data_IF_755035276619
#
_entry.id   IF_755035276619
#
_cell.length_a   1.000
_cell.length_b   1.000
_cell.length_c   1.000
_cell.angle_alpha   90.00
_cell.angle_beta   90.00
_cell.angle_gamma   90.00
#
_symmetry.space_group_name_H-M   'P 1'
#
loop_
_entity.id
_entity.type
_entity.pdbx_description
1 polymer ?
#
# COMPACT_ATOMS: atom_id res chain seq x y z
N UNK A 1 13.57 33.21 -60.56
CA UNK A 1 12.59 32.26 -59.82
C UNK A 1 12.74 31.62 -58.51
N UNK A 2 12.87 32.23 -57.66
CA UNK A 2 13.22 32.38 -56.17
C UNK A 2 11.85 31.45 -55.78
N UNK A 3 11.62 29.84 -54.97
CA UNK A 3 10.92 29.32 -54.32
C UNK A 3 11.48 28.96 -53.41
N UNK A 4 10.64 30.00 -52.60
CA UNK A 4 10.87 29.74 -50.84
C UNK A 4 9.77 28.22 -50.12
N UNK A 5 10.45 27.42 -50.24
CA UNK A 5 9.80 26.44 -49.16
C UNK A 5 9.85 26.77 -47.69
N UNK A 6 8.24 26.94 -47.35
CA UNK A 6 7.82 26.80 -46.03
C UNK A 6 8.39 25.74 -45.43
N UNK A 7 8.93 25.91 -44.53
CA UNK A 7 9.15 24.99 -43.24
C UNK A 7 7.91 25.06 -42.65
N UNK A 8 7.78 23.72 -42.09
CA UNK A 8 6.04 23.59 -41.39
C UNK A 8 6.69 23.34 -40.23
N UNK A 9 6.24 24.30 -39.42
CA UNK A 9 6.39 24.25 -37.60
C UNK A 9 5.62 22.98 -37.48
N UNK A 10 6.09 21.91 -37.25
CA UNK A 10 5.51 20.83 -36.19
C UNK A 10 5.69 21.62 -35.24
N UNK A 11 4.22 22.03 -34.29
CA UNK A 11 3.45 22.14 -33.55
C UNK A 11 4.18 20.32 -32.72
N UNK A 12 4.91 20.53 -31.84
CA UNK A 12 5.15 19.60 -31.15
C UNK A 12 4.22 19.97 -29.77
N UNK A 13 3.01 19.35 -29.99
CA UNK A 13 1.89 19.34 -28.42
C UNK A 13 2.57 18.02 -27.77
N UNK A 14 3.58 18.69 -26.76
CA UNK A 14 3.84 17.65 -25.78
C UNK A 14 2.68 17.72 -25.04
N UNK A 15 1.59 16.68 -25.07
CA UNK A 15 0.91 16.09 -24.46
C UNK A 15 1.96 15.94 -22.38
N UNK A 16 1.74 16.45 -21.09
CA UNK A 16 2.13 15.80 -20.00
C UNK A 16 1.37 14.76 -19.73
N UNK A 17 1.63 13.82 -18.78
CA UNK A 17 1.09 12.72 -17.84
C UNK A 17 0.30 13.32 -17.33
N UNK A 18 0.21 14.44 -16.42
CA UNK A 18 -1.08 15.47 -15.89
C UNK A 18 -2.41 15.58 -16.90
N UNK A 19 -1.63 16.04 -18.00
CA UNK A 19 -3.02 16.03 -18.97
C UNK A 19 -3.52 14.71 -19.85
N UNK A 20 -2.79 13.37 -19.70
CA UNK A 20 -3.37 12.31 -20.16
C UNK A 20 -4.26 11.77 -18.76
N UNK A 21 -4.01 11.58 -17.75
CA UNK A 21 -4.87 11.60 -16.57
C UNK A 21 -5.90 12.16 -16.87
N UNK A 22 -6.19 13.92 -16.48
CA UNK A 22 -7.12 14.48 -16.53
C UNK A 22 -8.35 14.20 -17.94
N UNK A 23 -7.62 13.70 -19.16
CA UNK A 23 -8.57 13.05 -20.39
C UNK A 23 -9.02 11.69 -19.96
N UNK A 24 -8.36 10.49 -18.94
CA UNK A 24 -9.11 9.66 -18.47
C UNK A 24 -10.04 10.08 -17.00
N UNK A 25 -10.11 10.37 -16.63
CA UNK A 25 -10.71 10.69 -15.83
C UNK A 25 -11.94 11.05 -16.48
N UNK A 26 -11.82 12.34 -17.10
CA UNK A 26 -13.15 12.92 -18.04
C UNK A 26 -13.86 11.91 -18.56
N UNK A 27 -12.97 11.05 -19.34
CA UNK A 27 -13.74 9.58 -20.40
C UNK A 27 -14.03 8.42 -19.20
N UNK A 28 -14.23 8.52 -18.33
CA UNK A 28 -14.33 7.55 -17.01
C UNK A 28 -15.81 8.31 -16.48
N UNK A 29 -16.07 9.42 -16.32
CA UNK A 29 -16.79 10.18 -15.82
C UNK A 29 -18.00 10.32 -16.78
N UNK A 30 -17.29 10.58 -18.33
CA UNK A 30 -18.97 10.35 -19.37
C UNK A 30 -18.82 9.24 -20.02
N UNK A 31 -18.66 8.23 -19.37
CA UNK A 31 -18.69 6.56 -19.36
C UNK A 31 -18.23 6.27 -20.59
N UNK A 32 -17.47 6.49 -20.79
CA UNK A 32 -16.63 5.85 -22.40
C UNK A 32 -15.37 4.66 -21.65
N UNK A 33 -15.26 5.10 -20.82
CA UNK A 33 -14.30 3.96 -19.67
C UNK A 33 -15.02 3.33 -18.88
N UNK A 34 -14.94 2.43 -18.84
CA UNK A 34 -15.42 1.65 -17.38
C UNK A 34 -13.98 1.94 -16.38
N UNK A 35 -14.30 2.16 -14.87
CA UNK A 35 -13.42 2.49 -13.72
C UNK A 35 -12.04 1.23 -13.95
N UNK A 36 -12.48 0.13 -14.16
CA UNK A 36 -11.36 -0.72 -14.34
C UNK A 36 -10.54 -0.54 -15.55
N UNK A 37 -11.02 0.06 -16.67
CA UNK A 37 -10.54 0.51 -17.74
C UNK A 37 -9.47 1.34 -17.25
N UNK A 38 -10.26 2.44 -16.63
CA UNK A 38 -9.64 4.34 -16.67
C UNK A 38 -7.71 3.69 -15.25
N UNK A 39 -8.17 3.09 -14.59
CA UNK A 39 -7.85 2.20 -13.30
C UNK A 39 -6.23 1.85 -14.03
N UNK A 40 -6.27 0.77 -14.71
CA UNK A 40 -5.50 0.11 -15.79
C UNK A 40 -4.28 0.98 -16.42
N UNK A 41 -5.23 2.29 -16.85
CA UNK A 41 -4.26 3.32 -17.59
C UNK A 41 -3.69 4.07 -16.72
N UNK A 42 -4.22 4.29 -15.94
CA UNK A 42 -3.26 5.55 -14.91
C UNK A 42 -2.25 4.16 -14.20
N UNK A 43 -2.60 2.69 -13.90
CA UNK A 43 -1.43 2.19 -12.98
C UNK A 43 -0.72 1.98 -13.71
N UNK A 44 -0.88 2.10 -15.55
CA UNK A 44 0.58 2.29 -16.65
C UNK A 44 1.41 3.09 -16.00
N UNK A 45 1.13 4.86 -15.90
CA UNK A 45 1.62 5.72 -15.48
C UNK A 45 2.31 5.47 -14.21
N UNK A 46 2.12 5.01 -13.22
CA UNK A 46 2.16 5.03 -11.97
C UNK A 46 3.46 4.08 -11.76
N UNK A 47 3.61 2.83 -12.59
CA UNK A 47 4.51 1.74 -12.62
C UNK A 47 5.84 2.17 -13.41
N UNK A 48 5.73 3.68 -14.16
CA UNK A 48 7.21 4.22 -14.27
C UNK A 48 7.75 5.34 -13.23
N UNK A 49 7.25 5.12 -12.35
CA UNK A 49 7.67 6.31 -10.94
C UNK A 49 7.96 5.50 -10.03
N UNK A 50 6.86 4.30 -9.56
CA UNK A 50 7.23 3.33 -8.51
C UNK A 50 8.82 2.76 -8.23
N UNK A 51 8.94 2.47 -7.36
CA UNK A 51 10.26 1.54 -7.27
C UNK A 51 10.37 0.34 -6.61
N UNK A 52 11.31 -0.70 -6.97
CA UNK A 52 11.38 -2.03 -6.11
C UNK A 52 10.92 -1.66 -4.79
N UNK A 53 11.42 -0.41 -4.06
CA UNK A 53 11.21 0.08 -3.04
C UNK A 53 9.46 -0.08 -2.25
N UNK A 54 8.83 0.72 -3.40
CA UNK A 54 7.20 0.63 -2.91
C UNK A 54 7.00 -0.33 -2.63
N UNK A 55 7.05 -1.59 -3.47
CA UNK A 55 5.97 -2.68 -3.84
C UNK A 55 6.87 -3.46 -2.73
N UNK A 56 7.99 -3.87 -2.61
CA UNK A 56 8.34 -4.87 -1.97
C UNK A 56 8.01 -5.26 -0.62
N UNK A 57 7.29 -6.92 -0.51
CA UNK A 57 7.59 -7.23 0.67
C UNK A 57 9.08 -6.62 1.49
N UNK A 58 9.02 -6.45 2.88
CA UNK A 58 9.86 -6.02 4.08
C UNK A 58 10.71 -7.04 4.34
N UNK A 59 11.83 -6.95 4.62
CA UNK A 59 12.43 -8.00 5.12
C UNK A 59 11.95 -8.26 6.46
N UNK A 60 11.27 -7.71 7.53
CA UNK A 60 10.79 -8.37 8.63
C UNK A 60 9.70 -9.14 8.21
N UNK A 61 9.28 -9.02 6.90
CA UNK A 61 7.64 -9.73 6.63
C UNK A 61 8.35 -11.10 5.86
N UNK A 62 9.41 -11.47 5.07
CA UNK A 62 10.30 -12.50 4.39
C UNK A 62 10.11 -13.25 5.65
N UNK A 63 9.61 -14.66 4.93
CA UNK A 63 10.17 -15.49 5.25
C UNK A 63 11.44 -16.58 4.67
N UNK A 64 12.41 -16.51 5.53
CA UNK A 64 13.37 -17.04 4.79
C UNK A 64 13.73 -18.71 5.15
N UNK A 65 14.13 -19.70 4.34
CA UNK A 65 15.09 -20.84 4.71
C UNK A 65 16.68 -20.72 4.93
N UNK A 66 16.73 -21.12 6.21
CA UNK A 66 18.48 -20.86 6.48
C UNK A 66 19.04 -22.47 5.66
N UNK A 67 19.64 -22.59 4.84
CA UNK A 67 20.73 -23.52 3.79
C UNK A 67 20.65 -25.00 4.43
N UNK A 68 21.10 -24.86 6.20
CA UNK A 68 21.71 -26.25 6.92
C UNK A 68 20.03 -26.36 7.72
N UNK A 69 18.88 -26.05 6.80
CA UNK A 69 17.34 -26.35 7.65
C UNK A 69 16.72 -27.74 6.95
N UNK A 70 16.51 -28.44 8.36
CA UNK A 70 16.06 -29.96 8.02
C UNK A 70 15.06 -30.14 7.15
N UNK A 71 14.76 -31.13 6.89
CA UNK A 71 13.46 -31.75 5.77
C UNK A 71 12.16 -31.27 6.54
N UNK A 72 12.28 -31.27 8.03
CA UNK A 72 10.86 -31.21 8.44
C UNK A 72 10.95 -29.95 8.63
N UNK A 73 11.56 -28.75 8.91
CA UNK A 73 11.75 -27.18 9.12
C UNK A 73 11.18 -26.87 7.77
N UNK A 74 11.88 -27.67 7.02
CA UNK A 74 11.00 -26.67 5.27
C UNK A 74 9.90 -27.27 5.13
N UNK A 75 9.48 -28.90 5.44
CA UNK A 75 7.90 -28.65 4.97
C UNK A 75 6.98 -28.39 5.97
N UNK A 76 7.39 -28.07 7.39
CA UNK A 76 6.74 -26.67 8.06
C UNK A 76 6.88 -25.70 7.71
N UNK A 77 7.80 -24.93 7.74
CA UNK A 77 7.25 -23.49 7.23
C UNK A 77 6.73 -23.35 5.36
N UNK A 78 7.02 -24.40 4.70
CA UNK A 78 5.70 -24.43 3.38
C UNK A 78 4.44 -24.11 3.79
N UNK A 79 4.41 -25.54 4.94
CA UNK A 79 2.99 -25.88 5.54
C UNK A 79 2.00 -24.71 5.70
N UNK A 80 3.15 -23.65 6.62
CA UNK A 80 2.59 -22.82 7.45
C UNK A 80 2.44 -21.47 6.46
N UNK A 81 3.07 -21.14 5.50
CA UNK A 81 2.95 -19.70 4.94
C UNK A 81 2.42 -20.22 3.43
N UNK A 82 2.41 -21.52 2.84
CA UNK A 82 2.09 -21.27 2.00
C UNK A 82 2.73 -21.42 0.62
N UNK A 83 3.84 -20.29 0.40
CA UNK A 83 4.07 -19.79 -0.57
C UNK A 83 4.88 -20.79 -1.26
N UNK A 84 5.24 -20.36 -2.72
CA UNK A 84 5.60 -21.00 -3.71
C UNK A 84 7.00 -21.12 -3.98
N UNK A 85 7.67 -20.16 -3.39
CA UNK A 85 9.07 -19.55 -3.61
C UNK A 85 9.48 -19.08 -2.61
N UNK A 86 10.56 -19.60 -1.24
CA UNK A 86 11.33 -18.83 -0.41
C UNK A 86 12.84 -18.89 -0.80
N UNK A 87 13.30 -17.30 -0.30
CA UNK A 87 14.56 -17.12 -0.35
C UNK A 87 15.43 -18.12 0.79
N UNK A 88 16.80 -18.37 0.27
CA UNK A 88 17.58 -19.19 1.82
C UNK A 88 18.61 -18.60 1.75
N UNK A 89 18.97 -17.99 2.86
CA UNK A 89 20.31 -17.52 3.47
C UNK A 89 21.14 -18.26 3.46
N UNK A 90 22.34 -18.23 3.77
CA UNK A 90 23.89 -18.86 5.23
C UNK A 90 24.28 -17.60 5.61
N UNK A 91 24.25 -17.64 7.15
CA UNK A 91 24.81 -17.39 7.79
C UNK A 91 23.78 -16.41 8.52
N UNK A 92 23.31 -15.33 7.61
CA UNK A 92 22.43 -14.31 7.89
C UNK A 92 21.34 -13.66 6.85
N UNK A 93 20.43 -13.26 6.97
CA UNK A 93 19.35 -12.98 6.12
C UNK A 93 19.92 -12.05 5.27
N UNK A 94 20.99 -11.07 4.98
CA UNK A 94 21.49 -10.54 4.54
C UNK A 94 22.45 -10.97 2.86
N UNK A 95 22.88 -12.74 3.13
CA UNK A 95 23.43 -13.41 2.77
C UNK A 95 21.95 -14.54 1.97
N UNK A 96 21.60 -13.69 0.74
CA UNK A 96 20.91 -15.09 0.26
C UNK A 96 21.60 -15.43 -1.10
N UNK A 97 21.28 -17.15 -0.71
CA UNK A 97 22.35 -17.95 -1.66
C UNK A 97 21.62 -18.33 -2.78
N UNK A 98 20.44 -18.31 -2.46
CA UNK A 98 19.60 -19.13 -3.43
C UNK A 98 17.98 -18.90 -3.58
N UNK A 99 17.29 -19.39 -3.94
CA UNK A 99 15.57 -19.27 -4.05
C UNK A 99 15.01 -21.11 -4.17
N UNK A 100 14.87 -21.36 -3.16
CA UNK A 100 13.90 -22.85 -3.05
C UNK A 100 12.32 -22.64 -3.95
N UNK A 101 12.07 -23.61 -4.76
CA UNK A 101 10.53 -23.44 -5.46
C UNK A 101 9.96 -24.51 -4.53
N UNK A 102 9.05 -24.60 -3.81
CA UNK A 102 7.99 -25.65 -3.12
C UNK A 102 7.69 -26.68 -4.20
N UNK A 103 7.61 -26.61 -5.59
CA UNK A 103 7.35 -27.84 -6.69
C UNK A 103 9.05 -28.60 -7.28
N UNK A 104 9.76 -27.85 -6.86
CA UNK A 104 11.25 -28.52 -7.34
C UNK A 104 11.24 -29.20 -5.73
N UNK A 105 10.94 -29.13 -4.51
CA UNK A 105 11.32 -29.70 -3.28
C UNK A 105 10.59 -30.98 -3.65
N UNK A 106 9.02 -30.69 -3.59
CA UNK A 106 8.42 -31.49 -3.33
C UNK A 106 8.19 -32.79 -4.68
N UNK A 107 8.84 -32.44 -5.86
CA UNK A 107 9.00 -33.15 -6.86
C UNK A 107 10.08 -34.47 -6.44
N UNK A 108 11.36 -33.43 -6.19
CA UNK A 108 12.68 -34.18 -5.44
C UNK A 108 12.32 -35.50 -4.51
N UNK A 109 10.88 -34.86 -3.69
CA UNK A 109 11.09 -35.32 -2.15
C UNK A 109 10.29 -37.20 -2.61
N UNK A 110 9.30 -36.97 -3.73
CA UNK A 110 8.42 -37.89 -4.15
C UNK A 110 9.24 -38.92 -5.42
N UNK A 111 10.29 -38.05 -6.28
CA UNK A 111 11.06 -39.14 -6.63
C UNK A 111 12.35 -39.80 -5.88
N UNK A 112 12.43 -39.91 -4.36
CA UNK A 112 12.84 -40.57 -3.66
C UNK A 112 14.68 -39.92 -3.77
N UNK A 113 14.47 -38.77 -4.47
CA UNK A 113 16.21 -38.12 -4.69
C UNK A 113 16.54 -37.94 -3.59
N UNK A 114 17.59 -37.25 -2.59
CA UNK A 114 18.51 -36.74 -1.73
C UNK A 114 17.89 -35.33 -1.80
N UNK A 115 17.70 -34.85 -0.72
CA UNK A 115 17.19 -33.37 -0.98
C UNK A 115 18.07 -32.50 -0.47
N UNK A 116 18.86 -32.42 -0.45
CA UNK A 116 20.42 -31.17 -0.77
C UNK A 116 19.33 -30.21 -1.34
N UNK A 117 19.41 -28.68 -0.12
CA UNK A 117 18.90 -27.90 -0.57
C UNK A 117 19.38 -27.19 -1.97
N UNK A 118 20.45 -27.10 -1.59
CA UNK A 118 21.94 -26.26 -2.69
C UNK A 118 21.82 -27.21 -4.16
N UNK A 119 21.26 -28.70 -3.98
CA UNK A 119 20.82 -28.43 -5.33
C UNK A 119 19.60 -28.54 -6.20
N UNK A 120 18.91 -27.92 -5.09
CA UNK A 120 17.32 -27.60 -5.71
C UNK A 120 17.25 -26.07 -5.94
N UNK A 121 18.36 -25.27 -5.48
CA UNK A 121 17.75 -24.18 -5.34
C UNK A 121 18.57 -23.59 -6.33
N UNK A 122 18.02 -21.95 -6.87
CA UNK A 122 18.14 -21.48 -8.38
C UNK A 122 18.99 -20.12 -7.38
N UNK A 123 19.64 -19.93 -8.81
CA UNK A 123 19.91 -18.75 -8.50
C UNK A 123 19.16 -17.31 -7.77
N UNK A 124 19.29 -16.69 -7.11
CA UNK A 124 17.82 -15.60 -6.57
C UNK A 124 19.00 -13.90 -7.95
N UNK A 125 17.41 -13.33 -8.46
CA UNK A 125 17.93 -12.25 -9.04
C UNK A 125 17.69 -11.16 -8.06
N UNK A 126 19.43 -10.15 -8.11
CA UNK A 126 19.19 -9.11 -7.28
C UNK A 126 18.80 -7.63 -7.62
N UNK A 127 18.06 -6.72 -7.24
CA UNK A 127 17.79 -5.62 -7.89
C UNK A 127 17.99 -4.44 -6.25
N UNK A 128 18.23 -3.65 -7.12
CA UNK A 128 18.35 -2.25 -5.77
C UNK A 128 16.86 -1.43 -5.14
N UNK A 129 16.67 -0.98 -4.47
CA UNK A 129 15.59 -0.43 -3.74
C UNK A 129 14.99 1.01 -4.79
N UNK A 130 15.93 1.52 -5.26
CA UNK A 130 15.48 2.66 -6.50
C UNK A 130 15.35 2.10 -7.66
N UNK A 131 15.39 0.62 -8.51
CA UNK A 131 15.03 0.21 -9.34
C UNK A 131 13.49 0.76 -9.48
N UNK A 132 13.54 0.96 -11.03
CA UNK A 132 11.70 1.54 -11.17
C UNK A 132 11.12 0.26 -12.04
N UNK A 133 9.90 0.04 -11.19
CA UNK A 133 8.91 -1.66 -11.30
C UNK A 133 9.08 -1.47 -12.60
N UNK A 134 8.77 -0.80 -13.68
CA UNK A 134 8.92 -1.11 -15.62
C UNK A 134 10.34 -1.60 -15.56
N UNK A 135 11.48 -1.62 -15.36
CA UNK A 135 12.73 -1.87 -15.50
C UNK A 135 13.00 -3.56 -14.69
N UNK A 136 12.26 -3.22 -13.48
CA UNK A 136 12.43 -5.08 -12.89
C UNK A 136 11.53 -6.00 -13.74
N UNK A 137 10.57 -5.68 -13.81
CA UNK A 137 9.84 -6.44 -14.99
C UNK A 137 10.47 -7.02 -16.06
N UNK A 138 11.15 -6.18 -17.25
CA UNK A 138 12.01 -6.50 -18.02
C UNK A 138 13.30 -7.32 -17.93
N UNK A 139 13.87 -6.68 -16.42
CA UNK A 139 14.77 -7.98 -16.16
C UNK A 139 14.55 -9.53 -15.33
N UNK A 140 13.68 -9.08 -14.69
CA UNK A 140 12.91 -10.61 -14.18
C UNK A 140 12.28 -11.53 -15.84
N UNK A 141 11.33 -10.57 -16.21
CA UNK A 141 11.41 -11.31 -17.56
C UNK A 141 12.53 -12.16 -18.42
N UNK A 142 13.64 -11.43 -18.24
CA UNK A 142 14.72 -11.69 -19.26
C UNK A 142 15.74 -12.46 -19.05
N UNK A 143 15.54 -12.72 -17.33
CA UNK A 143 16.40 -13.52 -16.15
C UNK A 143 15.48 -14.97 -16.25
N UNK A 144 14.12 -14.93 -16.89
CA UNK A 144 13.01 -16.00 -16.41
C UNK A 144 12.84 -16.49 -15.13
N UNK A 145 12.40 -14.89 -13.94
CA UNK A 145 12.50 -15.36 -12.80
C UNK A 145 10.64 -14.42 -12.51
N UNK A 146 10.26 -15.06 -11.40
CA UNK A 146 8.81 -14.65 -10.58
C UNK A 146 9.27 -13.89 -9.34
N UNK A 147 10.39 -14.04 -8.82
CA UNK A 147 10.88 -13.09 -7.32
C UNK A 147 12.68 -12.89 -8.03
N UNK A 148 12.29 -11.27 -7.37
CA UNK A 148 13.80 -10.71 -7.45
C UNK A 148 14.16 -10.66 -5.79
N UNK A 149 15.22 -10.15 -5.26
CA UNK A 149 16.04 -10.21 -3.92
C UNK A 149 16.27 -8.45 -3.92
N UNK A 150 15.31 -7.44 -2.97
CA UNK A 150 15.86 -6.33 -3.24
C UNK A 150 17.20 -5.70 -1.98
N UNK A 151 17.98 -5.03 -2.74
CA UNK A 151 19.22 -4.91 -2.12
C UNK A 151 19.47 -3.18 -1.46
N UNK A 152 19.83 -3.03 -0.08
CA UNK A 152 19.91 -1.69 -0.27
C UNK A 152 21.28 -1.11 -0.45
N UNK A 153 21.84 -0.10 -0.03
CA UNK A 153 22.81 0.55 -0.63
C UNK A 153 24.05 -0.07 0.07
N UNK A 154 23.76 -0.31 1.25
CA UNK A 154 24.99 -1.53 1.46
C UNK A 154 25.45 -2.42 1.00
N UNK A 155 24.31 -3.22 0.22
CA UNK A 155 24.29 -4.28 0.06
C UNK A 155 23.50 -5.73 0.97
N UNK A 156 23.17 -4.87 1.93
CA UNK A 156 22.27 -5.82 2.76
C UNK A 156 20.97 -6.07 2.03
N UNK A 157 20.06 -7.27 2.43
CA UNK A 157 18.80 -7.73 2.03
C UNK A 157 17.62 -6.31 2.61
N UNK A 158 16.83 -5.27 1.87
CA UNK A 158 15.87 -4.72 2.17
C UNK A 158 14.21 -5.51 2.20
N UNK A 159 14.13 -6.42 1.16
CA UNK A 159 13.08 -7.70 0.51
C UNK A 159 13.30 -8.21 -0.29
N UNK A 160 11.79 -8.69 -0.78
CA UNK A 160 11.93 -9.14 -2.04
C UNK A 160 10.57 -8.91 -2.95
N UNK A 161 10.87 -9.19 -4.30
CA UNK A 161 9.65 -8.14 -5.38
C UNK A 161 9.22 -9.49 -6.23
N UNK A 162 7.93 -9.83 -5.94
CA UNK A 162 7.38 -10.74 -6.84
C UNK A 162 7.04 -10.07 -8.35
N UNK A 163 6.93 -11.47 -9.24
CA UNK A 163 6.54 -10.44 -10.72
C UNK A 163 4.85 -10.19 -10.08
N UNK A 164 4.27 -10.91 -9.70
CA UNK A 164 2.42 -10.23 -9.16
C UNK A 164 2.40 -8.86 -8.25
N UNK A 165 3.38 -8.44 -7.40
CA UNK A 165 4.00 -7.48 -6.78
C UNK A 165 3.89 -6.40 -8.10
N UNK A 166 4.83 -6.69 -8.97
CA UNK A 166 4.81 -5.93 -10.11
C UNK A 166 3.79 -5.04 -11.17
N UNK A 167 2.72 -7.01 -11.30
CA UNK A 167 1.60 -6.41 -12.01
C UNK A 167 0.80 -6.01 -11.42
N UNK A 168 0.06 -5.78 -9.78
CA UNK A 168 -0.76 -5.07 -9.18
C UNK A 168 -0.13 -3.69 -8.73
N UNK A 169 0.75 -3.03 -9.12
CA UNK A 169 0.43 -1.74 -9.45
C UNK A 169 0.09 -1.28 -10.55
N UNK A 170 -0.20 -2.07 -11.80
CA UNK A 170 -1.02 -1.93 -12.99
C UNK A 170 -2.15 -2.29 -13.09
N UNK A 171 -2.81 -3.22 -12.24
CA UNK A 171 -4.04 -3.51 -12.26
C UNK A 171 -4.77 -3.74 -11.85
N UNK A 172 -4.41 -3.04 -10.46
CA UNK A 172 -4.62 -2.93 -8.97
C UNK A 172 -4.78 -4.14 -8.41
N UNK A 173 -5.20 -4.40 -6.83
CA UNK A 173 -5.93 -6.03 -6.62
C UNK A 173 -6.89 -6.52 -7.81
N UNK A 174 -6.45 -7.37 -7.96
CA UNK A 174 -7.04 -8.38 -9.13
C UNK A 174 -8.09 -9.47 -7.94
N UNK A 175 -9.18 -9.14 -7.72
CA UNK A 175 -9.88 -10.39 -7.13
C UNK A 175 -10.23 -11.11 -8.22
N UNK A 176 -9.58 -12.63 -7.64
CA UNK A 176 -9.63 -14.14 -8.04
C UNK A 176 -11.50 -13.79 -8.33
N UNK A 177 -11.96 -14.69 -9.42
CA UNK A 177 -13.64 -15.24 -9.07
C UNK A 177 -13.89 -16.42 -8.43
N UNK A 178 -12.64 -16.50 -7.37
CA UNK A 178 -12.51 -17.47 -6.03
C UNK A 178 -12.53 -17.08 -5.12
N UNK A 179 -12.26 -15.86 -4.78
CA UNK A 179 -12.35 -14.92 -3.50
C UNK A 179 -13.75 -14.70 -2.74
N UNK A 180 -13.53 -16.30 -2.45
CA UNK A 180 -15.34 -16.17 -1.59
C UNK A 180 -14.53 -15.63 -0.88
N UNK A 181 -15.81 -13.85 -0.31
CA UNK A 181 -15.56 -13.43 0.80
C UNK A 181 -14.59 -13.45 2.34
N UNK A 182 -13.36 -13.48 1.88
CA UNK A 182 -12.44 -13.18 3.11
C UNK A 182 -12.40 -11.85 3.06
N UNK A 183 -12.93 -10.98 2.00
CA UNK A 183 -12.99 -9.31 2.43
C UNK A 183 -14.72 -9.04 3.19
N UNK A 184 -14.12 -9.04 4.62
CA UNK A 184 -15.20 -8.17 5.28
C UNK A 184 -14.94 -6.93 5.01
N UNK A 185 -16.06 -6.43 4.13
CA UNK A 185 -16.09 -4.89 3.45
C UNK A 185 -15.35 -4.18 4.69
N UNK A 186 -14.16 -3.37 4.04
CA UNK A 186 -13.47 -2.77 4.87
C UNK A 186 -14.05 -1.43 5.47
N UNK A 187 -15.26 -1.39 5.17
CA UNK A 187 -15.58 -0.04 5.94
C UNK A 187 -17.42 -0.78 6.18
N UNK A 188 -17.84 -0.92 7.10
CA UNK A 188 -18.96 -1.58 7.52
C UNK A 188 -20.21 -0.39 8.47
N UNK A 189 -21.03 0.53 7.72
CA UNK A 189 -21.78 1.31 8.79
C UNK A 189 -22.45 0.75 9.75
N UNK A 190 -22.17 0.48 10.90
CA UNK A 190 -22.39 -0.16 12.57
C UNK A 190 -23.84 0.92 13.05
N UNK A 191 -23.60 2.05 12.37
CA UNK A 191 -24.82 3.07 13.11
C UNK A 191 -24.77 4.37 12.51
N UNK A 192 -25.77 5.21 12.92
CA UNK A 192 -25.94 6.61 12.40
C UNK A 192 -24.80 7.32 12.81
N UNK A 193 -23.97 7.95 11.78
CA UNK A 193 -22.59 8.42 11.83
C UNK A 193 -21.43 7.45 12.13
N UNK A 194 -21.91 6.03 12.47
CA UNK A 194 -20.94 5.40 12.85
C UNK A 194 -20.33 3.79 12.23
N UNK A 195 -18.91 3.81 11.91
CA UNK A 195 -18.42 2.43 11.29
C UNK A 195 -17.07 2.10 11.73
N UNK A 196 -17.67 0.53 11.64
CA UNK A 196 -16.60 -0.10 11.84
C UNK A 196 -15.68 -0.45 10.81
N UNK A 197 -14.33 -0.05 10.48
CA UNK A 197 -13.14 -0.27 9.75
C UNK A 197 -12.13 -1.22 9.67
N UNK A 198 -11.69 -1.27 8.40
CA UNK A 198 -11.00 -2.04 8.76
C UNK A 198 -9.46 -1.08 8.48
N UNK A 199 -8.41 -1.52 9.23
CA UNK A 199 -7.23 -0.03 9.05
C UNK A 199 -6.37 -0.12 8.16
N UNK A 200 -6.36 -0.94 7.75
CA UNK A 200 -5.68 -1.29 5.99
C UNK A 200 -6.40 -0.73 4.69
N UNK A 201 -7.69 -0.16 5.15
CA UNK A 201 -8.34 1.15 4.10
C UNK A 201 -7.10 2.06 4.06
N UNK A 202 -7.16 2.82 2.47
CA UNK A 202 -6.27 3.76 2.24
C UNK A 202 -7.05 4.82 2.52
N UNK A 203 -6.43 6.38 3.33
CA UNK A 203 -7.40 7.24 3.51
C UNK A 203 -7.92 7.95 3.05
N UNK A 204 -7.30 8.10 1.68
CA UNK A 204 -8.63 8.73 0.53
C UNK A 204 -9.60 8.15 0.48
N UNK A 205 -9.63 6.29 -0.06
CA UNK A 205 -10.67 5.55 -0.07
C UNK A 205 -11.97 5.70 0.86
N UNK A 206 -11.41 6.01 2.31
CA UNK A 206 -12.14 6.17 3.31
C UNK A 206 -13.04 7.48 3.78
N UNK A 207 -12.01 8.46 2.54
CA UNK A 207 -12.61 9.94 2.91
C UNK A 207 -13.74 9.85 1.96
N UNK A 208 -13.44 9.31 0.65
CA UNK A 208 -14.36 9.00 -0.74
C UNK A 208 -15.59 8.69 -0.24
N UNK A 209 -15.38 7.08 0.22
CA UNK A 209 -17.00 6.02 0.73
C UNK A 209 -17.42 6.90 1.89
N UNK A 210 -17.31 8.19 2.77
CA UNK A 210 -17.59 9.05 3.25
C UNK A 210 -18.43 10.19 3.04
N UNK A 211 -17.79 10.55 1.79
CA UNK A 211 -18.03 11.92 1.02
C UNK A 211 -17.45 12.97 1.70
N UNK A 212 -16.40 12.78 2.47
CA UNK A 212 -15.53 14.36 2.52
C UNK A 212 -14.80 14.34 1.98
N UNK A 213 -14.93 15.65 1.37
CA UNK A 213 -14.12 16.00 0.54
C UNK A 213 -12.52 16.71 0.82
N UNK A 214 -12.77 17.05 2.34
CA UNK A 214 -11.56 17.84 2.97
C UNK A 214 -10.24 16.73 3.49
N UNK A 215 -9.41 15.95 2.56
CA UNK A 215 -8.02 15.20 2.44
C UNK A 215 -7.31 15.63 3.52
N UNK A 216 -6.39 14.61 3.91
CA UNK A 216 -5.13 14.83 5.27
C UNK A 216 -4.19 15.45 4.30
N UNK A 217 -3.27 15.90 4.56
CA UNK A 217 -1.81 16.02 4.20
C UNK A 217 -1.39 15.03 3.30
N UNK A 218 -1.53 14.15 3.59
CA UNK A 218 -0.66 12.54 3.47
C UNK A 218 -1.92 11.61 3.04
N UNK A 219 -2.46 11.57 2.14
CA UNK A 219 -4.21 11.06 2.00
C UNK A 219 -4.02 9.65 1.40
N UNK A 220 -2.88 8.95 0.90
CA UNK A 220 -2.15 7.73 0.03
C UNK A 220 -1.88 6.63 1.02
N UNK A 221 -1.98 7.19 2.32
CA UNK A 221 -1.62 6.14 3.48
C UNK A 221 -2.07 5.51 3.93
N UNK A 222 -2.43 4.14 4.36
CA UNK A 222 -3.23 3.52 5.13
C UNK A 222 -3.80 4.03 6.46
N UNK A 223 -4.97 4.11 6.61
CA UNK A 223 -5.41 4.36 8.39
C UNK A 223 -4.57 3.89 9.24
N UNK A 224 -4.04 2.84 9.15
CA UNK A 224 -3.05 2.71 10.30
C UNK A 224 -2.36 3.14 10.89
N UNK A 225 -1.76 3.76 9.55
CA UNK A 225 -0.40 4.47 9.56
C UNK A 225 -0.80 6.10 9.87
N UNK A 226 -1.83 6.67 9.39
CA UNK A 226 -2.66 7.94 9.65
C UNK A 226 -2.62 8.48 11.11
N UNK A 227 -3.09 7.00 11.49
CA UNK A 227 -3.56 7.00 13.39
C UNK A 227 -2.05 7.16 14.11
N UNK A 228 -1.18 6.31 13.31
CA UNK A 228 -0.20 6.28 14.00
C UNK A 228 0.60 7.69 14.26
N UNK A 229 0.84 8.38 13.03
CA UNK A 229 1.05 10.01 12.88
C UNK A 229 0.59 10.86 13.67
N UNK A 230 -1.01 10.71 14.19
CA UNK A 230 -1.76 11.87 14.39
C UNK A 230 -1.16 11.91 16.09
N UNK A 231 -0.67 10.60 16.70
CA UNK A 231 -0.44 10.77 18.15
C UNK A 231 0.98 9.91 18.06
N UNK A 232 2.28 10.37 18.73
CA UNK A 232 3.38 9.84 18.77
C UNK A 232 3.07 8.71 19.43
N UNK A 233 2.41 7.98 20.51
CA UNK A 233 2.34 7.46 21.37
C UNK A 233 2.19 5.97 20.67
N UNK A 234 2.67 4.93 20.88
CA UNK A 234 2.32 3.57 20.76
C UNK A 234 0.65 3.18 20.42
N UNK A 235 0.34 2.59 19.53
CA UNK A 235 -1.14 2.26 19.74
C UNK A 235 -1.67 1.31 20.84
N UNK A 236 -2.79 1.28 21.16
CA UNK A 236 -3.28 0.28 21.81
C UNK A 236 -4.73 -0.25 22.22
N UNK A 237 -4.89 -0.93 22.28
CA UNK A 237 -6.90 -1.39 22.15
C UNK A 237 -7.73 -0.68 23.18
N UNK A 238 -8.41 0.01 22.57
CA UNK A 238 -9.05 1.17 23.32
C UNK A 238 -8.79 2.12 23.26
N UNK A 239 -7.57 2.80 22.61
CA UNK A 239 -7.24 3.85 22.38
C UNK A 239 -8.59 4.65 21.24
N UNK A 240 -8.37 6.05 22.07
CA UNK A 240 -9.33 6.93 21.14
C UNK A 240 -8.33 8.07 20.00
N UNK A 241 -8.36 8.23 18.64
CA UNK A 241 -7.81 9.15 18.18
C UNK A 241 -8.86 10.16 17.88
N UNK A 242 -8.88 11.79 17.71
CA UNK A 242 -9.70 12.32 17.28
C UNK A 242 -8.65 13.23 16.16
N UNK A 243 -9.50 13.52 14.78
CA UNK A 243 -9.17 14.06 13.78
C UNK A 243 -9.97 14.95 13.44
N UNK A 244 -10.05 16.34 13.24
CA UNK A 244 -10.63 17.71 12.72
C UNK A 244 -10.77 18.02 11.67
N UNK A 245 -11.92 17.62 11.03
CA UNK A 245 -11.49 18.52 9.64
C UNK A 245 -12.93 19.65 9.44
N UNK A 246 -13.32 19.72 7.99
CA UNK A 246 -14.13 20.65 7.23
C UNK A 246 -15.38 19.84 6.44
N UNK A 247 -16.40 19.30 6.51
CA UNK A 247 -17.23 18.83 5.73
C UNK A 247 -18.14 19.56 4.65
N UNK A 248 -18.11 19.91 3.45
CA UNK A 248 -19.05 20.86 2.38
C UNK A 248 -20.14 19.78 2.13
N UNK A 249 -21.08 20.41 2.43
CA UNK A 249 -22.66 20.52 2.52
C UNK A 249 -23.52 21.16 1.44
N UNK A 250 -23.85 20.83 0.44
CA UNK A 250 -25.00 21.87 -0.65
C UNK A 250 -25.89 21.41 0.18
N UNK A 251 -26.82 23.10 0.46
CA UNK A 251 -28.35 22.87 1.13
C UNK A 251 -29.25 22.27 -0.08
N UNK A 252 -30.25 22.19 0.75
CA UNK A 252 -31.69 21.98 -0.25
C UNK A 252 -32.01 23.37 -1.36
N UNK A 253 -31.31 24.51 -1.10
CA UNK A 253 -31.24 25.70 -1.64
C UNK A 253 -30.29 26.06 -2.75
N UNK A 254 -29.15 25.24 -2.34
CA UNK A 254 -28.00 25.18 -3.44
C UNK A 254 -26.72 26.07 -3.06
N UNK A 255 -26.67 26.11 -1.76
CA UNK A 255 -25.72 26.92 -1.00
C UNK A 255 -24.65 25.97 -0.19
N UNK A 256 -23.22 26.15 -0.89
CA UNK A 256 -22.56 25.68 -0.17
C UNK A 256 -22.26 25.99 1.54
N UNK A 257 -22.57 25.38 2.15
CA UNK A 257 -22.18 25.02 3.71
C UNK A 257 -21.01 24.54 3.95
N UNK A 258 -20.47 25.27 5.41
CA UNK A 258 -18.96 24.34 5.49
C UNK A 258 -19.45 23.96 7.23
N UNK A 259 -19.20 22.75 7.08
CA UNK A 259 -19.85 22.05 8.57
C UNK A 259 -18.51 21.49 9.51
N UNK A 260 -17.78 21.91 10.68
CA UNK A 260 -16.77 21.62 11.22
C UNK A 260 -16.97 19.61 11.66
N UNK A 261 -16.22 18.74 11.43
CA UNK A 261 -16.51 17.50 11.96
C UNK A 261 -15.09 17.21 12.68
N UNK A 262 -16.06 16.25 13.58
CA UNK A 262 -14.68 15.00 14.75
C UNK A 262 -15.32 14.13 14.53
N UNK A 263 -14.23 13.87 13.63
CA UNK A 263 -13.74 12.05 13.48
C UNK A 263 -12.92 11.59 14.80
N UNK A 264 -13.79 10.29 15.31
CA UNK A 264 -13.45 9.54 16.61
C UNK A 264 -13.07 8.13 16.00
N UNK A 265 -12.29 8.26 16.18
CA UNK A 265 -11.53 6.70 16.05
C UNK A 265 -11.19 6.13 17.26
N UNK A 266 -11.87 4.84 17.43
CA UNK A 266 -11.65 3.77 18.44
C UNK A 266 -10.97 2.51 18.25
N UNK A 267 -9.59 2.11 18.36
CA UNK A 267 -8.91 1.06 18.51
C UNK A 267 -10.12 0.16 18.98
N UNK A 268 -10.14 -0.79 18.03
CA UNK A 268 -10.98 -1.95 18.47
C UNK A 268 -10.34 -3.44 18.67
N UNK A 269 -9.54 -3.82 17.49
CA UNK A 269 -8.40 -4.75 17.18
C UNK A 269 -6.68 -4.91 17.30
N UNK A 270 -5.85 -5.16 17.47
CA UNK A 270 -4.55 -5.34 17.23
C UNK A 270 -4.54 -6.66 16.81
N UNK A 271 -3.42 -6.60 16.34
CA UNK A 271 -2.38 -7.53 16.09
C UNK A 271 -0.74 -7.13 15.41
N UNK A 272 0.07 -8.00 15.92
CA UNK A 272 1.21 -7.55 15.61
C UNK A 272 1.88 -6.25 15.82
N UNK A 273 1.59 -5.52 17.33
CA UNK A 273 1.53 -4.00 17.33
C UNK A 273 1.00 -3.03 16.37
N UNK A 274 -0.08 -4.15 14.90
CA UNK A 274 -0.52 -2.77 14.27
C UNK A 274 -2.20 -2.72 14.47
N UNK A 275 -2.68 -1.49 14.32
CA UNK A 275 -3.88 -1.39 14.94
C UNK A 275 -5.11 -2.30 13.37
N UNK A 276 -5.58 -3.14 13.65
CA UNK A 276 -6.30 -4.00 12.74
C UNK A 276 -7.90 -3.68 12.52
N UNK A 277 -8.50 -3.04 13.31
CA UNK A 277 -9.90 -2.53 13.51
C UNK A 277 -10.25 -1.30 14.15
N UNK A 278 -11.11 -0.67 13.49
CA UNK A 278 -11.22 0.83 14.42
C UNK A 278 -12.58 0.81 14.21
N UNK A 279 -13.31 1.34 14.94
CA UNK A 279 -14.79 1.79 15.12
C UNK A 279 -14.30 3.95 14.97
N UNK A 280 -15.22 4.26 14.25
CA UNK A 280 -15.42 5.57 14.04
C UNK A 280 -16.56 5.99 14.03
N UNK A 281 -16.60 7.17 14.67
CA UNK A 281 -17.73 7.94 14.80
C UNK A 281 -17.62 9.65 14.44
N UNK A 282 -18.58 9.96 13.76
CA UNK A 282 -18.58 11.03 13.16
C UNK A 282 -19.65 11.95 14.30
N UNK A 283 -18.75 13.30 14.62
CA UNK A 283 -19.56 14.59 14.89
C UNK A 283 -19.49 15.75 14.23
N UNK A 284 -20.18 15.77 13.83
CA UNK A 284 -20.74 17.07 13.55
C UNK A 284 -20.82 18.53 14.69
N UNK A 285 -20.31 19.11 14.65
CA UNK A 285 -19.84 20.14 15.48
C UNK A 285 -20.81 22.03 15.33
N UNK A 286 -21.93 22.26 15.83
CA UNK A 286 -22.32 23.40 16.66
C UNK A 286 -21.51 24.43 16.21
N UNK A 287 -21.88 25.73 15.35
CA UNK A 287 -20.86 26.94 15.65
C UNK A 287 -20.80 27.41 17.18
N UNK A 288 -22.06 27.11 18.08
CA UNK A 288 -21.85 26.80 19.55
C UNK A 288 -20.71 26.72 20.01
N UNK A 289 -20.21 25.44 19.75
CA UNK A 289 -19.51 24.58 21.01
C UNK A 289 -18.16 25.87 21.38
N UNK A 290 -17.80 26.96 21.05
CA UNK A 290 -16.66 27.29 21.04
C UNK A 290 -16.90 28.07 22.84
N UNK A 291 -17.09 26.68 23.64
CA UNK A 291 -16.35 27.64 25.12
C UNK A 291 -15.68 26.45 25.94
N UNK A 292 -14.79 26.03 25.56
CA UNK A 292 -13.72 24.67 26.55
C UNK A 292 -12.75 24.77 26.18
N UNK A 293 -12.00 25.94 25.50
CA UNK A 293 -10.24 25.58 25.59
C UNK A 293 -9.42 26.82 25.51
N UNK A 294 -9.83 27.43 26.94
CA UNK A 294 -9.26 29.13 26.65
C UNK A 294 -8.85 29.08 28.54
N UNK A 295 -8.45 28.17 28.65
CA UNK A 295 -8.25 27.81 30.45
C UNK A 295 -7.12 26.59 30.95
N UNK A 296 -5.55 27.03 29.97
CA UNK A 296 -4.89 26.47 31.01
C UNK A 296 -3.07 27.46 30.02
N UNK A 297 -3.62 28.68 30.06
CA UNK A 297 -2.12 29.70 30.29
C UNK A 297 -2.33 30.47 30.86
N UNK A 298 -1.70 30.09 32.13
CA UNK A 298 -1.85 30.83 33.59
C UNK A 298 -1.78 30.77 34.61
N UNK A 299 -0.33 30.20 34.78
CA UNK A 299 0.17 29.92 36.54
C UNK A 299 1.50 28.73 36.61
N UNK A 300 2.55 29.39 36.15
CA UNK A 300 3.83 29.43 36.37
C UNK A 300 4.77 30.80 36.17
N UNK A 301 4.39 31.97 36.64
CA UNK A 301 5.35 32.90 37.22
C UNK A 301 5.26 33.60 38.80
N UNK A 302 5.40 32.80 39.42
CA UNK A 302 5.65 33.80 40.56
C UNK A 302 5.83 32.94 42.30
N UNK A 303 7.28 33.02 42.00
CA UNK A 303 7.18 32.73 43.48
C UNK A 303 9.20 32.55 43.53
N UNK A 304 9.81 33.65 43.13
CA UNK A 304 11.47 33.07 43.90
C UNK A 304 12.00 34.29 44.57
N UNK A 305 11.94 34.09 46.01
CA UNK A 305 12.71 34.98 46.69
C UNK A 305 13.05 34.07 47.91
#
# INVERSE_FOLDING_TARGET
>A
ACTRKKASEKNNVTVTEDELESIIDTMEEEGVLKKDEADMLQGTFKIKEATAHDIMTHRVDVVFLNIDATTQDIEKTFSEHQYSRMPVYKDNTDNVVGLLNIKDYFNAKIEHKKCELSSLMTKPLFTAENTNVDTLIKEMQKAKKHLAVVLDENGGVSGIVTMEDCLETVVGEIYDETDEDESAPMLVQSGDDEYDIDAEIAVDDLFDRLEIENLPENPYQSLNSFLFELNEDIPEKGKIYEYFTIDEIIDDEGNLTQHKINMIFTVTKMENHRIKKVHLKIVYLSDDDKAGDDKNEKSEKTDAE
#
